data_IF_916502707710
#
_entry.id   IF_916502707710
#
_cell.length_a   1.000
_cell.length_b   1.000
_cell.length_c   1.000
_cell.angle_alpha   90.00
_cell.angle_beta   90.00
_cell.angle_gamma   90.00
#
_symmetry.space_group_name_H-M   'P 1'
#
loop_
_entity.id
_entity.type
_entity.pdbx_description
1 polymer ?
#
# COMPACT_ATOMS: atom_id res chain seq x y z
N UNK A 1 -45.73 27.24 -37.94
CA UNK A 1 -45.32 27.03 -36.80
C UNK A 1 -44.41 28.23 -36.18
N UNK A 2 -44.92 28.49 -35.21
CA UNK A 2 -44.02 29.92 -34.41
C UNK A 2 -42.72 29.76 -34.29
N UNK A 3 -41.69 30.47 -34.87
CA UNK A 3 -40.01 30.40 -34.11
C UNK A 3 -40.20 30.16 -32.75
N UNK A 4 -40.39 30.79 -32.06
CA UNK A 4 -40.22 30.26 -30.43
C UNK A 4 -40.86 29.23 -30.00
N UNK A 5 -41.59 28.52 -30.80
CA UNK A 5 -42.34 27.26 -30.38
C UNK A 5 -40.74 25.91 -30.77
N UNK A 6 -40.56 26.73 -32.06
CA UNK A 6 -39.38 25.75 -32.74
C UNK A 6 -38.46 25.86 -31.65
N UNK A 7 -37.72 26.54 -30.87
CA UNK A 7 -36.82 27.06 -29.66
C UNK A 7 -37.10 26.13 -28.52
N UNK A 8 -38.52 27.19 -28.20
CA UNK A 8 -38.83 25.84 -27.03
C UNK A 8 -39.01 24.20 -27.06
N UNK A 9 -39.16 23.54 -28.10
CA UNK A 9 -38.92 22.10 -28.17
C UNK A 9 -37.94 21.80 -28.77
N UNK A 10 -36.55 22.68 -29.23
CA UNK A 10 -35.19 22.26 -29.55
C UNK A 10 -34.54 22.41 -28.54
N UNK A 11 -35.02 23.41 -27.05
CA UNK A 11 -34.57 23.23 -25.88
C UNK A 11 -34.90 21.93 -24.82
N UNK A 12 -36.23 21.54 -25.16
CA UNK A 12 -36.94 20.48 -24.35
C UNK A 12 -35.74 19.08 -24.78
N UNK A 13 -36.05 19.33 -26.14
CA UNK A 13 -34.51 18.04 -26.65
C UNK A 13 -33.53 18.17 -26.38
N UNK A 14 -33.32 19.18 -25.88
CA UNK A 14 -31.75 19.08 -25.71
C UNK A 14 -31.40 18.68 -23.74
N UNK A 15 -32.50 19.29 -23.36
CA UNK A 15 -32.66 18.77 -21.91
C UNK A 15 -32.73 17.20 -21.32
N UNK A 16 -33.83 16.71 -21.91
CA UNK A 16 -34.28 15.41 -21.98
C UNK A 16 -32.93 14.30 -22.77
N UNK A 17 -31.88 14.92 -23.75
CA UNK A 17 -31.10 14.02 -24.30
C UNK A 17 -30.00 13.96 -22.97
N UNK A 18 -30.08 15.54 -22.30
CA UNK A 18 -28.95 15.68 -21.03
C UNK A 18 -29.16 14.75 -19.95
N UNK A 19 -30.30 14.84 -19.75
CA UNK A 19 -30.95 13.47 -18.59
C UNK A 19 -30.63 12.44 -19.17
N UNK A 20 -31.10 12.09 -20.15
CA UNK A 20 -30.75 10.33 -20.82
C UNK A 20 -29.16 9.99 -20.95
N UNK A 21 -28.49 11.06 -21.24
CA UNK A 21 -27.02 10.44 -21.00
C UNK A 21 -26.35 10.97 -19.38
N UNK A 22 -27.17 11.70 -18.65
CA UNK A 22 -26.07 11.38 -17.03
C UNK A 22 -26.71 10.27 -16.61
N UNK A 23 -28.05 9.57 -16.89
CA UNK A 23 -29.16 8.74 -16.61
C UNK A 23 -28.26 7.32 -16.98
N UNK A 24 -27.72 7.28 -17.92
CA UNK A 24 -26.59 5.98 -18.62
C UNK A 24 -25.73 6.33 -18.49
N UNK A 25 -24.88 7.27 -17.86
CA UNK A 25 -23.36 7.37 -17.24
C UNK A 25 -23.85 6.80 -15.57
N UNK A 26 -24.65 7.29 -15.06
CA UNK A 26 -24.82 6.92 -13.58
C UNK A 26 -25.28 5.18 -13.61
N UNK A 27 -26.03 4.61 -14.56
CA UNK A 27 -26.26 3.03 -14.66
C UNK A 27 -25.26 2.52 -14.73
N UNK A 28 -24.29 3.07 -15.48
CA UNK A 28 -23.10 2.31 -15.61
C UNK A 28 -21.85 2.14 -14.56
N UNK A 29 -22.20 3.69 -14.08
CA UNK A 29 -20.87 3.72 -12.70
C UNK A 29 -21.76 2.59 -11.90
N UNK A 30 -23.10 2.50 -11.43
CA UNK A 30 -23.73 1.60 -10.37
C UNK A 30 -23.43 0.56 -10.97
N UNK A 31 -23.69 -0.12 -12.31
CA UNK A 31 -22.87 -1.50 -12.70
C UNK A 31 -21.56 -1.98 -11.95
N UNK A 32 -20.52 -1.18 -12.66
CA UNK A 32 -19.27 -1.41 -11.88
C UNK A 32 -18.79 -1.31 -10.84
N UNK A 33 -19.95 -0.40 -9.86
CA UNK A 33 -19.73 -0.52 -8.45
C UNK A 33 -19.83 -1.60 -7.73
N UNK A 34 -21.02 -2.44 -8.56
CA UNK A 34 -21.55 -3.70 -7.97
C UNK A 34 -20.67 -4.68 -8.15
N UNK A 35 -19.81 -5.12 -9.74
CA UNK A 35 -19.10 -5.59 -10.03
C UNK A 35 -17.77 -5.32 -8.70
N UNK A 36 -17.17 -4.30 -8.70
CA UNK A 36 -16.21 -4.22 -7.39
C UNK A 36 -16.60 -4.70 -6.08
N UNK A 37 -17.45 -4.42 -6.04
CA UNK A 37 -18.33 -5.02 -4.33
C UNK A 37 -18.29 -6.71 -4.29
N UNK A 38 -18.77 -7.32 -5.52
CA UNK A 38 -18.47 -8.37 -5.75
C UNK A 38 -17.77 -8.93 -5.83
N UNK A 39 -16.55 -8.46 -5.87
CA UNK A 39 -15.12 -9.09 -6.50
C UNK A 39 -14.23 -8.98 -5.27
N UNK A 40 -14.58 -7.89 -3.91
CA UNK A 40 -14.47 -7.62 -2.68
C UNK A 40 -14.78 -8.44 -2.05
N UNK A 41 -15.86 -8.69 -2.24
CA UNK A 41 -16.65 -9.71 -1.24
C UNK A 41 -16.23 -11.00 -1.40
N UNK A 42 -15.93 -11.67 -2.14
CA UNK A 42 -15.01 -13.02 -2.68
C UNK A 42 -13.55 -13.07 -1.80
N UNK A 43 -12.64 -11.84 -2.51
CA UNK A 43 -11.88 -11.60 -1.76
C UNK A 43 -11.37 -11.66 -0.06
N UNK A 44 -12.43 -11.39 0.14
CA UNK A 44 -12.24 -11.34 1.74
C UNK A 44 -12.95 -12.47 2.29
N UNK A 45 -13.66 -13.30 1.71
CA UNK A 45 -14.08 -14.81 2.13
C UNK A 45 -12.77 -15.52 1.61
N UNK A 46 -12.33 -15.26 0.31
CA UNK A 46 -10.85 -16.58 0.36
C UNK A 46 -10.01 -15.98 1.16
N UNK A 47 -9.23 -14.21 1.51
CA UNK A 47 -8.52 -14.22 2.42
C UNK A 47 -9.03 -15.17 4.22
N UNK A 48 -10.42 -14.96 4.14
CA UNK A 48 -10.82 -15.36 5.47
C UNK A 48 -10.44 -16.77 5.84
N UNK A 49 -10.56 -17.95 4.33
CA UNK A 49 -10.36 -19.33 4.45
C UNK A 49 -9.01 -19.32 4.70
N UNK A 50 -7.77 -18.60 3.80
CA UNK A 50 -6.70 -18.62 4.38
C UNK A 50 -6.29 -18.49 5.56
N UNK A 51 -6.53 -17.23 6.47
CA UNK A 51 -6.02 -17.25 7.55
C UNK A 51 -6.92 -18.54 8.53
N UNK A 52 -7.87 -19.09 8.53
CA UNK A 52 -8.43 -20.00 8.62
C UNK A 52 -7.63 -21.59 8.41
N UNK A 53 -7.53 -21.92 7.20
CA UNK A 53 -6.03 -22.55 6.92
C UNK A 53 -4.62 -22.20 7.73
N UNK A 54 -4.30 -21.47 7.67
CA UNK A 54 -3.00 -20.95 8.63
C UNK A 54 -2.95 -21.04 9.37
N UNK A 55 -3.69 -20.75 10.50
CA UNK A 55 -4.18 -21.12 12.03
C UNK A 55 -4.29 -22.43 12.59
N UNK A 56 -4.97 -23.55 11.22
CA UNK A 56 -5.20 -24.89 12.15
C UNK A 56 -3.17 -25.80 11.42
N UNK A 57 -2.97 -24.77 10.06
CA UNK A 57 -1.40 -25.17 10.01
C UNK A 57 -0.22 -25.12 11.40
N UNK A 58 -1.26 -23.77 11.74
CA UNK A 58 -0.05 -23.14 13.48
C UNK A 58 -0.36 -23.81 14.14
N UNK A 59 -1.71 -24.45 14.56
CA UNK A 59 -1.92 -25.41 15.46
C UNK A 59 -1.59 -26.89 15.52
N UNK A 60 -1.15 -27.03 14.56
CA UNK A 60 -0.75 -28.74 14.23
C UNK A 60 0.93 -28.65 14.45
N UNK A 61 1.74 -27.69 14.69
CA UNK A 61 2.70 -27.62 14.49
C UNK A 61 3.04 -27.88 16.37
N UNK A 62 3.68 -29.51 16.69
CA UNK A 62 3.94 -29.57 17.92
C UNK A 62 5.25 -28.72 18.27
N UNK A 63 4.76 -28.32 19.59
CA UNK A 63 5.71 -27.41 20.41
C UNK A 63 6.85 -28.83 20.95
N UNK A 64 8.24 -28.96 19.64
CA UNK A 64 9.14 -29.46 20.20
C UNK A 64 10.11 -28.29 20.80
N UNK A 65 9.96 -28.18 21.79
CA UNK A 65 10.55 -27.76 23.16
C UNK A 65 11.31 -28.44 24.55
N UNK A 66 12.24 -29.68 23.69
CA UNK A 66 12.71 -29.88 24.68
C UNK A 66 14.14 -29.15 25.37
N UNK A 67 13.61 -28.49 27.00
CA UNK A 67 14.40 -27.98 27.74
C UNK A 67 15.18 -28.23 28.06
N UNK A 68 16.65 -27.93 27.19
CA UNK A 68 17.94 -28.18 26.96
C UNK A 68 18.19 -26.98 28.20
N UNK A 69 18.95 -27.12 29.82
CA UNK A 69 19.23 -25.98 30.75
C UNK A 69 21.13 -26.57 30.16
N UNK A 70 21.67 -25.23 29.77
CA UNK A 70 22.63 -24.94 30.21
C UNK A 70 23.36 -23.91 29.62
N UNK A 71 23.90 -22.90 30.37
CA UNK A 71 25.47 -21.90 30.57
C UNK A 71 24.88 -20.77 29.20
N UNK A 72 25.21 -19.73 30.37
CA UNK A 72 25.59 -18.23 29.50
C UNK A 72 27.06 -18.54 29.08
N UNK A 73 27.44 -18.10 27.72
CA UNK A 73 28.47 -17.90 27.38
C UNK A 73 29.40 -16.34 27.58
N UNK A 74 29.83 -15.76 28.41
CA UNK A 74 30.98 -14.91 28.97
C UNK A 74 31.12 -14.12 27.74
N UNK A 75 31.26 -12.98 27.29
CA UNK A 75 31.91 -12.28 26.17
C UNK A 75 33.41 -12.11 25.81
N UNK A 76 33.56 -12.81 24.78
CA UNK A 76 34.54 -12.51 23.95
C UNK A 76 34.99 -10.97 23.19
N UNK A 77 36.48 -11.13 23.37
CA UNK A 77 36.30 -9.04 22.54
C UNK A 77 36.54 -9.41 21.23
N UNK A 78 36.67 -7.86 20.96
CA UNK A 78 36.41 -7.14 19.35
C UNK A 78 37.64 -7.43 18.64
N UNK A 79 37.86 -7.79 17.58
CA UNK A 79 39.03 -8.02 16.86
C UNK A 79 38.93 -7.03 15.63
N UNK A 80 40.02 -6.14 15.19
CA UNK A 80 40.10 -5.25 13.99
C UNK A 80 39.98 -5.29 12.98
N UNK A 81 39.36 -4.47 12.51
CA UNK A 81 39.51 -3.83 11.05
C UNK A 81 40.15 -4.11 10.10
N UNK A 82 39.98 -4.50 8.93
CA UNK A 82 40.89 -3.49 7.68
C UNK A 82 40.72 -4.23 6.28
N UNK A 83 40.47 -3.78 5.39
CA UNK A 83 40.70 -3.18 4.41
C UNK A 83 39.40 -2.38 3.20
N UNK A 84 39.27 -0.97 3.54
CA UNK A 84 38.96 -0.38 2.40
C UNK A 84 39.92 -0.26 0.75
N UNK A 85 39.38 -0.49 0.04
CA UNK A 85 39.47 -0.48 -1.49
C UNK A 85 38.80 -1.35 -2.12
N UNK A 86 37.78 -0.83 -3.21
CA UNK A 86 38.59 -0.07 -4.54
C UNK A 86 36.82 0.57 -4.65
N UNK A 87 36.93 1.86 -4.62
CA UNK A 87 35.98 3.08 -5.57
C UNK A 87 36.48 3.28 -6.93
N UNK A 88 35.81 3.58 -7.46
CA UNK A 88 35.76 4.48 -9.30
C UNK A 88 35.57 2.97 -9.99
N UNK A 89 34.90 3.24 -11.18
CA UNK A 89 34.18 4.38 -11.58
C UNK A 89 32.85 4.82 -12.60
N UNK A 90 31.99 5.30 -12.89
CA UNK A 90 30.88 5.47 -13.74
C UNK A 90 30.06 4.93 -14.23
N UNK A 91 29.19 5.34 -13.66
CA UNK A 91 28.10 6.81 -14.11
C UNK A 91 27.71 6.06 -15.71
N UNK A 92 26.07 6.16 -15.38
CA UNK A 92 25.34 6.09 -16.47
C UNK A 92 24.09 6.04 -15.62
N UNK A 93 23.33 6.88 -15.67
CA UNK A 93 22.00 7.00 -15.89
C UNK A 93 20.89 6.27 -14.99
N UNK A 94 20.44 6.65 -13.96
CA UNK A 94 19.14 5.82 -14.00
C UNK A 94 18.55 5.00 -13.12
N UNK A 95 17.97 4.93 -12.33
CA UNK A 95 16.85 3.35 -11.73
C UNK A 95 17.70 2.97 -10.39
N UNK A 96 16.46 2.89 -9.10
CA UNK A 96 16.87 2.00 -8.54
C UNK A 96 17.33 2.42 -7.06
N UNK A 97 16.64 3.21 -6.28
CA UNK A 97 17.16 3.28 -5.22
C UNK A 97 16.55 1.60 -4.49
N UNK A 98 17.51 1.03 -4.46
CA UNK A 98 17.43 -0.44 -3.75
C UNK A 98 17.08 0.12 -2.45
N UNK A 99 15.99 -0.46 -2.09
CA UNK A 99 15.34 0.22 -0.04
C UNK A 99 15.84 -1.25 0.37
N UNK A 100 17.66 -0.90 0.85
CA UNK A 100 18.52 -1.73 1.65
C UNK A 100 17.77 -1.97 2.55
N UNK A 101 16.91 -2.78 3.17
CA UNK A 101 16.19 -2.99 4.18
C UNK A 101 16.68 -2.53 5.76
N UNK A 102 16.61 -1.06 5.86
CA UNK A 102 17.10 -0.46 7.87
C UNK A 102 17.18 -2.17 8.36
N UNK A 103 19.00 -1.59 8.56
CA UNK A 103 19.18 -2.73 10.24
C UNK A 103 18.12 -2.36 10.95
N UNK A 104 17.67 -3.46 11.55
CA UNK A 104 16.73 -3.29 12.84
C UNK A 104 17.53 -2.79 13.77
N UNK A 105 18.29 -2.02 14.39
CA UNK A 105 19.07 -0.57 15.16
C UNK A 105 17.90 -0.58 16.24
N UNK A 106 18.44 -0.57 17.58
CA UNK A 106 17.89 0.05 18.24
C UNK A 106 17.23 2.11 18.26
N UNK A 107 16.25 1.70 17.15
CA UNK A 107 15.77 3.38 17.57
C UNK A 107 15.31 3.94 18.43
N UNK A 108 15.73 5.53 18.89
CA UNK A 108 14.97 5.83 20.05
C UNK A 108 14.12 6.96 19.61
N UNK A 109 12.94 7.41 20.44
CA UNK A 109 11.72 7.88 20.09
C UNK A 109 12.76 9.59 19.61
N UNK A 110 13.32 9.82 19.97
CA UNK A 110 14.15 11.28 19.17
C UNK A 110 14.59 11.17 17.55
N UNK A 111 14.71 10.03 17.00
CA UNK A 111 14.94 9.86 15.95
C UNK A 111 13.32 9.28 15.09
N UNK A 112 12.50 9.26 15.28
CA UNK A 112 11.42 9.03 15.10
C UNK A 112 10.51 10.59 15.42
N UNK A 113 11.10 11.92 15.16
CA UNK A 113 10.13 13.07 15.46
C UNK A 113 9.99 13.48 14.44
N UNK A 114 8.53 13.45 14.29
CA UNK A 114 7.21 14.52 13.55
C UNK A 114 8.04 15.84 12.90
N UNK A 115 8.36 16.53 13.59
CA UNK A 115 9.38 17.68 13.15
C UNK A 115 10.45 17.67 12.15
N UNK A 116 11.30 16.45 12.60
CA UNK A 116 12.25 16.21 11.48
C UNK A 116 11.94 15.65 10.07
N UNK A 117 10.82 14.56 10.28
CA UNK A 117 9.99 13.96 9.11
C UNK A 117 9.41 14.97 8.36
N UNK A 118 8.40 15.96 9.06
CA UNK A 118 7.63 16.79 8.94
C UNK A 118 8.51 18.56 8.51
N UNK A 119 9.23 18.28 7.97
CA UNK A 119 9.83 19.88 7.55
C UNK A 119 8.52 20.98 7.08
N UNK A 120 7.66 21.27 7.60
CA UNK A 120 7.10 22.27 7.06
C UNK A 120 8.02 23.41 7.24
N UNK A 121 8.97 24.14 5.75
CA UNK A 121 9.86 25.29 6.23
C UNK A 121 8.96 26.35 6.85
N UNK A 122 9.02 27.06 7.43
CA UNK A 122 8.58 28.39 8.16
C UNK A 122 9.97 29.17 7.03
N UNK A 123 9.04 29.12 5.78
CA UNK A 123 9.36 30.82 5.19
C UNK A 123 8.63 32.00 5.93
N UNK A 124 9.26 32.54 6.54
CA UNK A 124 9.12 34.08 6.48
C UNK A 124 10.34 34.75 6.47
#
# INVERSE_FOLDING_TARGET
MDQEAQLSFLLEKKLQLLVEMATKKYDREILELKVQIHQLSQDVETLRANLKSIRAEQAQQPAHHTPTPHEEPKAAPRVERLSDQQVAQASASGESVSLRMAKSGNYNSEDVSVEKFFYYGNKR
#
